data_IF_188574055797
#
_entry.id   IF_188574055797
#
_cell.length_a   1.000
_cell.length_b   1.000
_cell.length_c   1.000
_cell.angle_alpha   90.00
_cell.angle_beta   90.00
_cell.angle_gamma   90.00
#
_symmetry.space_group_name_H-M   'P 1'
#
loop_
_entity.id
_entity.type
_entity.pdbx_description
1 polymer ?
#
# COMPACT_ATOMS: atom_id res chain seq x y z
N UNK A 1 12.72 -4.92 31.31
CA UNK A 1 11.56 -4.02 30.94
C UNK A 1 12.20 -4.47 29.64
N UNK A 2 10.94 -5.20 29.52
CA UNK A 2 11.12 -6.42 27.29
C UNK A 2 9.94 -5.27 26.27
N UNK A 3 10.81 -4.74 25.87
CA UNK A 3 9.76 -4.01 24.57
C UNK A 3 9.62 -4.93 23.26
N UNK A 4 8.27 -5.48 23.66
CA UNK A 4 8.13 -6.73 23.03
C UNK A 4 7.29 -5.64 21.88
N UNK A 5 8.31 -5.61 20.59
CA UNK A 5 7.40 -5.11 19.50
C UNK A 5 6.12 -5.81 18.92
N UNK A 6 4.58 -4.61 18.77
CA UNK A 6 3.84 -5.68 18.78
C UNK A 6 3.99 -5.90 17.34
N UNK A 7 3.53 -6.99 17.66
CA UNK A 7 3.34 -7.60 15.94
C UNK A 7 2.67 -7.59 15.53
N UNK A 8 2.50 -6.33 14.43
CA UNK A 8 1.36 -6.05 13.01
C UNK A 8 0.83 -7.30 12.72
N UNK A 9 -0.39 -7.17 12.74
CA UNK A 9 -1.63 -8.34 11.63
C UNK A 9 -1.06 -7.75 10.58
N UNK A 10 -1.27 -9.19 9.87
CA UNK A 10 -1.50 -8.80 7.96
C UNK A 10 -2.81 -8.25 8.00
N UNK A 11 -3.80 -8.32 8.88
CA UNK A 11 -4.92 -7.23 7.93
C UNK A 11 -4.21 -5.48 8.08
N UNK A 12 -3.56 -5.38 9.51
CA UNK A 12 -2.63 -3.98 9.55
C UNK A 12 -2.49 -3.24 8.41
N UNK A 13 -1.19 -4.60 7.56
CA UNK A 13 -0.59 -4.52 6.72
C UNK A 13 -1.12 -4.35 5.27
N UNK A 14 -2.45 -5.03 5.35
CA UNK A 14 -2.96 -4.54 4.16
C UNK A 14 -3.80 -3.63 4.20
N UNK A 15 -4.39 -3.26 5.65
CA UNK A 15 -4.76 -1.71 5.42
C UNK A 15 -4.16 -0.43 5.36
N UNK A 16 -2.65 -0.88 5.89
CA UNK A 16 -2.07 0.79 5.38
C UNK A 16 -1.78 0.34 3.58
N UNK A 17 -1.38 -0.72 2.98
CA UNK A 17 -1.54 -0.99 1.79
C UNK A 17 -2.67 0.04 0.89
N UNK A 18 -3.62 -0.77 1.15
CA UNK A 18 -5.60 -0.09 0.89
C UNK A 18 -5.00 1.82 0.99
N UNK A 19 -4.89 2.06 1.90
CA UNK A 19 -4.97 3.33 2.33
C UNK A 19 -4.01 3.87 1.67
N UNK A 20 -2.54 3.83 1.23
CA UNK A 20 -1.70 4.38 0.18
C UNK A 20 -2.34 4.38 -0.89
N UNK A 21 -2.70 3.50 -1.41
CA UNK A 21 -3.32 3.39 -2.93
C UNK A 21 -4.44 4.12 -2.61
N UNK A 22 -5.44 4.16 -1.95
CA UNK A 22 -6.45 5.68 -2.21
C UNK A 22 -6.15 6.82 -2.64
N UNK A 23 -5.01 6.97 -1.44
CA UNK A 23 -4.20 8.46 -1.38
C UNK A 23 -3.80 8.82 -2.92
N UNK A 24 -2.90 7.56 -3.46
CA UNK A 24 -2.42 7.79 -4.73
C UNK A 24 -3.38 7.97 -5.79
N UNK A 25 -4.84 7.11 -5.84
CA UNK A 25 -6.01 7.93 -6.64
C UNK A 25 -6.64 8.87 -6.51
N UNK A 26 -6.96 9.24 -5.18
CA UNK A 26 -7.45 10.52 -4.93
C UNK A 26 -6.49 11.86 -5.12
N UNK A 27 -5.24 11.79 -5.34
CA UNK A 27 -3.92 12.97 -5.58
C UNK A 27 -4.46 12.67 -7.60
N UNK A 28 -4.37 11.40 -8.12
CA UNK A 28 -4.38 11.36 -8.85
C UNK A 28 -6.00 12.23 -9.71
N UNK A 29 -6.96 11.72 -9.23
CA UNK A 29 -8.32 12.62 -9.21
C UNK A 29 -8.32 14.12 -9.21
N UNK A 30 -7.32 14.57 -8.26
CA UNK A 30 -6.93 16.13 -8.20
C UNK A 30 -6.62 16.54 -9.07
N UNK A 31 -5.73 15.70 -9.66
CA UNK A 31 -4.70 16.36 -10.82
C UNK A 31 -5.70 16.54 -11.86
N UNK A 32 -5.81 14.82 -12.43
CA UNK A 32 -7.05 15.27 -13.97
C UNK A 32 -8.15 16.35 -13.94
N UNK A 33 -8.38 16.55 -13.00
CA UNK A 33 -9.65 17.70 -12.45
C UNK A 33 -8.71 19.05 -12.38
N UNK A 34 -7.58 19.44 -12.74
CA UNK A 34 -7.35 20.72 -11.72
C UNK A 34 -7.97 21.06 -10.54
N UNK A 35 -8.17 20.23 -9.81
CA UNK A 35 -8.37 21.03 -8.55
C UNK A 35 -7.44 21.90 -7.99
N UNK A 36 -7.91 22.86 -7.32
CA UNK A 36 -6.67 23.94 -6.69
C UNK A 36 -6.12 23.13 -5.39
N UNK A 37 -4.92 22.89 -4.78
CA UNK A 37 -4.62 22.28 -4.20
C UNK A 37 -3.32 22.53 -3.58
N UNK A 38 -2.64 22.67 -2.30
CA UNK A 38 -1.94 23.67 -1.84
C UNK A 38 -0.60 22.57 -1.19
N UNK A 39 -1.27 21.11 -1.48
CA UNK A 39 -0.08 19.94 -1.66
C UNK A 39 1.05 19.70 -2.58
N UNK A 40 0.69 20.45 -3.63
CA UNK A 40 1.35 19.87 -5.07
C UNK A 40 1.89 18.90 -5.20
N UNK A 41 2.85 18.99 -5.09
CA UNK A 41 3.97 17.74 -5.06
C UNK A 41 4.49 17.21 -3.69
N UNK A 42 4.32 17.64 -2.68
CA UNK A 42 4.50 17.53 -0.87
C UNK A 42 4.85 15.62 -0.76
N UNK A 43 4.10 14.57 -1.31
CA UNK A 43 3.84 13.06 -1.47
C UNK A 43 4.40 12.87 -2.77
N UNK A 44 3.65 13.17 -3.47
CA UNK A 44 3.90 12.74 -5.22
C UNK A 44 4.82 12.29 -5.55
N UNK A 45 6.12 12.41 -5.28
CA UNK A 45 7.79 11.63 -5.69
C UNK A 45 7.61 10.82 -4.98
N UNK A 46 7.60 10.78 -3.34
CA UNK A 46 7.58 9.52 -2.57
C UNK A 46 6.69 8.34 -2.94
N UNK A 47 5.36 8.90 -3.78
CA UNK A 47 4.55 8.17 -4.01
C UNK A 47 5.56 7.14 -5.01
N UNK A 48 5.68 7.62 -6.32
CA UNK A 48 5.87 7.66 -7.40
C UNK A 48 7.25 6.47 -7.29
N UNK A 49 7.69 6.37 -6.11
CA UNK A 49 8.62 5.31 -5.81
C UNK A 49 8.81 3.99 -5.09
N UNK A 50 6.99 4.31 -4.74
CA UNK A 50 6.22 2.58 -4.35
C UNK A 50 6.38 1.84 -5.72
N UNK A 51 6.88 0.69 -4.69
CA UNK A 51 6.72 -0.65 -6.18
C UNK A 51 5.51 -1.84 -5.11
N UNK A 52 4.45 -1.12 -5.20
CA UNK A 52 3.74 -1.75 -4.81
C UNK A 52 3.49 -3.67 -4.80
N UNK A 53 3.26 -3.95 -6.34
CA UNK A 53 4.32 -5.58 -6.38
C UNK A 53 5.22 -5.43 -6.07
N UNK A 54 5.91 -5.11 -4.95
CA UNK A 54 7.35 -5.81 -4.47
C UNK A 54 7.05 -5.98 -2.96
N UNK A 55 6.46 -4.74 -2.53
CA UNK A 55 5.70 -4.82 -1.22
C UNK A 55 4.56 -6.39 -1.45
N UNK A 56 4.00 -6.45 -1.62
CA UNK A 56 2.86 -7.17 -2.48
C UNK A 56 3.86 -9.00 -1.84
N UNK A 57 4.61 -8.82 -2.56
CA UNK A 57 5.47 -10.31 -2.78
C UNK A 57 6.20 -10.82 -1.50
N UNK A 58 6.69 -9.61 -0.67
CA UNK A 58 7.36 -9.21 0.70
C UNK A 58 6.58 -9.58 1.57
N UNK A 59 5.45 -9.39 1.34
CA UNK A 59 4.27 -9.66 2.92
C UNK A 59 3.79 -11.02 2.44
N UNK A 60 3.76 -11.46 0.70
CA UNK A 60 3.14 -12.60 1.00
C UNK A 60 4.31 -13.71 1.29
N UNK A 61 5.18 -13.60 1.32
CA UNK A 61 6.84 -14.39 1.60
C UNK A 61 6.51 -14.45 3.08
N UNK A 62 6.46 -13.08 3.64
CA UNK A 62 6.27 -13.47 5.16
C UNK A 62 5.37 -13.60 6.11
N UNK A 63 4.48 -13.70 5.43
CA UNK A 63 3.44 -14.35 6.11
C UNK A 63 3.34 -15.72 5.76
N UNK A 64 4.38 -16.13 5.57
CA UNK A 64 4.39 -17.67 4.68
C UNK A 64 3.13 -17.77 3.44
N UNK A 65 2.36 -16.89 2.78
CA UNK A 65 1.93 -17.48 2.12
C UNK A 65 1.90 -18.79 0.80
N UNK A 66 1.95 -19.83 1.11
CA UNK A 66 2.42 -20.57 0.01
C UNK A 66 0.99 -21.18 -0.90
N UNK A 67 -0.08 -21.04 -0.81
CA UNK A 67 -1.48 -21.04 -1.81
C UNK A 67 -1.33 -20.08 -2.83
N UNK A 68 -1.26 -19.80 -4.19
CA UNK A 68 -1.62 -19.74 -5.22
C UNK A 68 -2.91 -18.79 -5.29
N UNK A 69 -3.97 -19.91 -4.51
CA UNK A 69 -5.23 -18.61 -4.30
C UNK A 69 -5.21 -17.58 -3.48
N UNK A 70 -4.13 -17.35 -2.30
CA UNK A 70 -3.78 -16.28 -1.79
C UNK A 70 -3.01 -15.16 -2.29
N UNK A 71 -2.11 -15.58 -2.78
CA UNK A 71 -1.26 -14.69 -3.56
C UNK A 71 -2.28 -13.96 -4.38
N UNK A 72 -3.05 -14.88 -5.13
CA UNK A 72 -4.07 -14.33 -6.25
C UNK A 72 -4.80 -12.90 -5.44
N UNK A 73 -5.35 -13.50 -4.48
CA UNK A 73 -6.26 -12.12 -4.06
C UNK A 73 -5.24 -11.42 -3.18
N UNK A 74 -4.24 -11.14 -2.96
CA UNK A 74 -3.25 -10.33 -2.59
C UNK A 74 -3.29 -9.39 -3.68
N UNK A 75 -2.81 -10.13 -4.92
CA UNK A 75 -2.25 -9.23 -6.14
C UNK A 75 -3.67 -8.85 -6.43
N UNK A 76 -5.03 -9.17 -6.62
CA UNK A 76 -6.23 -8.42 -7.01
C UNK A 76 -7.04 -7.83 -6.11
N UNK A 77 -6.41 -7.35 -4.67
CA UNK A 77 -6.62 -6.33 -3.92
C UNK A 77 -5.72 -5.01 -4.13
N UNK A 78 -5.25 -4.95 -5.13
CA UNK A 78 -3.96 -4.10 -5.30
C UNK A 78 -3.50 -3.59 -6.52
N UNK A 79 -4.22 -4.12 -7.96
CA UNK A 79 -4.26 -3.73 -9.36
C UNK A 79 -6.45 -2.82 -8.87
#
# INVERSE_FOLDING_TARGET
>A
MSNIGKKIELGEKLGFLFEVGFNIGLLTYIKQNNIKQNYDDLYSQDLKQLKFSRIIDKLAIDERVVSDSNRKIIKDWVL
#
